data_IF_687154534824
#
_entry.id   IF_687154534824
#
_cell.length_a   1.000
_cell.length_b   1.000
_cell.length_c   1.000
_cell.angle_alpha   90.00
_cell.angle_beta   90.00
_cell.angle_gamma   90.00
#
_symmetry.space_group_name_H-M   'P 1'
#
loop_
_entity.id
_entity.type
_entity.pdbx_description
1 polymer ?
#
# COMPACT_ATOMS: atom_id res chain seq x y z
N UNK A 1 10.65 -2.91 -5.60
CA UNK A 1 10.35 -3.75 -6.20
C UNK A 1 8.61 -3.55 -5.38
N UNK A 2 7.62 -4.28 -5.99
CA UNK A 2 6.04 -4.22 -5.84
C UNK A 2 5.91 -4.69 -4.27
N UNK A 3 6.91 -6.43 -4.42
CA UNK A 3 6.70 -7.17 -3.43
C UNK A 3 6.84 -6.54 -1.77
N UNK A 4 7.48 -5.49 -1.51
CA UNK A 4 8.03 -4.42 -0.01
C UNK A 4 6.41 -4.43 0.52
N UNK A 5 5.52 -3.96 -0.08
CA UNK A 5 4.37 -3.61 0.52
C UNK A 5 3.37 -4.55 0.83
N UNK A 6 3.75 -5.68 0.21
CA UNK A 6 3.12 -6.44 0.71
C UNK A 6 3.08 -7.39 1.71
N UNK A 7 4.53 -7.35 1.96
CA UNK A 7 4.77 -8.40 3.22
C UNK A 7 4.18 -7.75 5.01
N UNK A 8 3.64 -6.95 5.19
CA UNK A 8 3.45 -6.02 6.41
C UNK A 8 1.87 -6.56 6.12
N UNK A 9 1.28 -6.05 5.29
CA UNK A 9 -0.19 -6.36 4.67
C UNK A 9 -0.35 -8.00 5.53
N UNK A 10 0.39 -8.99 4.76
CA UNK A 10 0.21 -10.51 4.67
C UNK A 10 0.73 -10.68 6.19
N UNK A 11 1.50 -10.62 7.16
CA UNK A 11 1.66 -10.79 8.38
C UNK A 11 0.56 -10.34 9.29
N UNK A 12 0.17 -9.26 9.32
CA UNK A 12 -0.76 -8.81 9.95
C UNK A 12 -2.13 -9.58 9.83
N UNK A 13 -2.40 -9.66 8.64
CA UNK A 13 -3.81 -10.22 8.48
C UNK A 13 -3.72 -11.66 8.62
N UNK A 14 -2.83 -12.54 8.97
CA UNK A 14 -2.33 -13.80 9.33
C UNK A 14 -2.06 -13.94 11.04
N UNK A 15 -2.33 -13.12 11.54
CA UNK A 15 -2.59 -12.73 13.19
C UNK A 15 -2.91 -12.25 13.93
N UNK A 16 -4.15 -11.21 13.46
CA UNK A 16 -4.97 -10.32 13.69
C UNK A 16 -6.59 -10.64 12.86
N UNK A 17 -7.53 -10.55 13.32
CA UNK A 17 -9.06 -10.59 12.78
C UNK A 17 -8.54 -9.08 11.39
N UNK A 18 -9.18 -8.93 10.27
CA UNK A 18 -8.90 -8.23 8.94
C UNK A 18 -9.33 -6.80 9.41
N UNK A 19 -10.65 -6.45 10.60
CA UNK A 19 -10.92 -5.43 10.54
C UNK A 19 -9.43 -4.30 11.42
N UNK A 20 -9.63 -4.88 12.29
CA UNK A 20 -8.24 -4.51 13.39
C UNK A 20 -6.57 -4.58 12.87
N UNK A 21 -6.49 -5.79 12.36
CA UNK A 21 -5.18 -5.44 11.69
C UNK A 21 -4.75 -4.75 10.63
N UNK A 22 -6.29 -4.13 9.91
CA UNK A 22 -6.00 -3.04 8.70
C UNK A 22 -6.52 -1.60 9.84
N UNK A 23 -6.41 -1.33 10.72
CA UNK A 23 -6.77 -0.19 11.68
C UNK A 23 -5.45 0.06 11.55
N UNK A 24 -4.67 -1.03 12.87
CA UNK A 24 -3.70 -1.30 13.19
C UNK A 24 -2.66 -0.24 12.63
N UNK A 25 -2.41 -1.43 11.16
CA UNK A 25 -1.48 -0.94 9.70
C UNK A 25 -1.77 0.92 9.71
N UNK A 26 -3.32 0.81 9.31
CA UNK A 26 -3.16 2.31 8.85
C UNK A 26 -2.60 3.62 9.91
N UNK A 27 -3.04 2.71 11.09
CA UNK A 27 -2.11 3.90 11.95
C UNK A 27 -0.41 4.48 12.02
N UNK A 28 0.02 2.45 12.04
CA UNK A 28 1.35 2.51 12.45
C UNK A 28 2.09 3.22 10.14
N UNK A 29 1.49 3.48 8.99
CA UNK A 29 1.42 4.05 7.96
C UNK A 29 1.58 5.10 8.22
N UNK A 30 0.79 5.72 8.58
CA UNK A 30 -0.08 7.46 8.92
C UNK A 30 1.09 8.12 9.94
N UNK A 31 1.69 7.30 10.88
CA UNK A 31 2.91 7.97 11.58
C UNK A 31 4.19 8.07 10.68
N UNK A 32 4.12 6.95 10.35
CA UNK A 32 5.95 6.31 9.12
C UNK A 32 5.60 7.58 8.06
N UNK A 33 5.08 7.66 7.44
CA UNK A 33 4.94 8.72 6.30
C UNK A 33 4.93 10.18 6.57
N UNK A 34 4.49 10.71 7.61
CA UNK A 34 5.02 11.62 8.33
C UNK A 34 6.69 12.45 7.92
N UNK A 35 7.51 11.76 8.76
CA UNK A 35 9.16 12.27 8.59
C UNK A 35 9.37 11.73 7.16
N UNK A 36 8.34 10.97 6.40
CA UNK A 36 9.05 10.84 5.00
C UNK A 36 8.89 12.23 3.92
N UNK A 37 7.40 12.06 4.19
CA UNK A 37 6.60 13.32 3.68
C UNK A 37 7.32 14.92 4.12
N UNK A 38 8.15 15.20 5.32
CA UNK A 38 8.84 16.19 5.47
C UNK A 38 10.14 16.37 4.46
N UNK A 39 11.09 14.98 5.19
CA UNK A 39 12.32 14.70 4.16
C UNK A 39 12.28 15.10 2.48
N UNK A 40 10.88 14.50 2.05
CA UNK A 40 10.96 14.54 0.82
C UNK A 40 10.07 15.60 0.41
N UNK A 41 9.42 16.50 0.82
CA UNK A 41 8.51 17.47 0.51
C UNK A 41 8.85 18.50 -0.87
N UNK A 42 10.73 18.59 -0.85
CA UNK A 42 10.85 19.88 -1.86
C UNK A 42 11.05 18.95 -3.53
N UNK A 43 10.77 17.54 -3.77
CA UNK A 43 11.01 16.64 -4.60
C UNK A 43 9.44 15.95 -5.55
N UNK A 44 8.71 16.30 -4.69
CA UNK A 44 7.54 16.63 -4.99
C UNK A 44 6.93 16.86 -6.61
N UNK A 45 6.50 15.36 -7.28
CA UNK A 45 5.61 16.28 -8.48
C UNK A 45 4.16 16.42 -8.70
N UNK A 46 3.60 17.35 -7.98
CA UNK A 46 2.32 18.09 -7.50
C UNK A 46 1.56 17.69 -8.70
N UNK A 47 2.03 18.00 -9.92
CA UNK A 47 1.07 18.06 -11.17
C UNK A 47 0.35 16.39 -11.13
N UNK A 48 1.96 15.47 -11.09
CA UNK A 48 0.90 14.02 -11.18
C UNK A 48 0.25 13.25 -9.53
N UNK A 49 0.63 14.17 -8.86
CA UNK A 49 0.03 13.79 -7.22
C UNK A 49 -1.82 14.24 -7.79
N UNK A 50 -2.13 15.68 -8.17
CA UNK A 50 -3.17 16.11 -7.92
C UNK A 50 -3.99 15.26 -9.35
N UNK A 51 -3.52 14.95 -10.48
CA UNK A 51 -4.26 13.59 -11.14
C UNK A 51 -4.64 12.53 -10.26
N UNK A 52 -3.72 11.80 -9.36
CA UNK A 52 -3.77 10.49 -9.16
C UNK A 52 -5.29 10.61 -7.63
N UNK A 53 -4.56 11.77 -7.01
CA UNK A 53 -5.92 12.16 -5.99
C UNK A 53 -6.91 11.42 -6.10
N UNK A 54 -7.64 12.60 -7.38
CA UNK A 54 -9.18 12.63 -7.40
C UNK A 54 -10.32 11.02 -7.56
N UNK A 55 -8.98 10.42 -8.39
CA UNK A 55 -9.15 8.64 -8.58
C UNK A 55 -8.81 8.46 -7.69
N UNK A 56 -7.96 8.17 -6.93
CA UNK A 56 -8.03 7.22 -5.74
C UNK A 56 -8.53 7.63 -4.46
N UNK A 57 -9.33 8.85 -4.32
CA UNK A 57 -10.71 9.37 -3.64
C UNK A 57 -11.75 8.73 -3.52
N UNK A 58 -12.21 8.50 -5.07
CA UNK A 58 -13.23 7.59 -5.97
C UNK A 58 -13.02 5.95 -5.42
N UNK A 59 -11.37 5.46 -5.68
CA UNK A 59 -11.29 4.51 -5.56
C UNK A 59 -11.35 3.59 -3.80
N UNK A 60 -11.00 4.80 -3.13
CA UNK A 60 -10.98 4.74 -1.40
C UNK A 60 -12.98 4.83 -1.42
N UNK A 61 -13.91 5.56 -1.49
CA UNK A 61 -15.12 5.51 -1.83
C UNK A 61 -15.61 4.15 -2.28
N UNK A 62 -15.07 3.91 -3.25
CA UNK A 62 -15.71 2.23 -3.63
C UNK A 62 -15.38 1.48 -2.64
N UNK A 63 -13.93 1.51 -1.87
CA UNK A 63 -13.59 0.32 -1.19
C UNK A 63 -14.17 0.60 -0.27
N UNK A 64 -15.22 1.69 0.99
CA UNK A 64 -15.62 1.72 1.97
C UNK A 64 -16.53 1.17 1.61
N UNK A 65 -17.93 1.11 0.11
CA UNK A 65 -18.89 1.11 -0.02
C UNK A 65 -18.63 -0.08 -0.17
N UNK A 66 -18.05 -0.93 -0.61
CA UNK A 66 -17.70 -2.47 -0.76
C UNK A 66 -17.82 -3.16 0.81
N UNK A 67 -16.97 -2.81 1.37
CA UNK A 67 -16.64 -3.09 2.76
C UNK A 67 -18.06 -2.81 3.66
N UNK A 68 -18.48 -2.19 3.57
CA UNK A 68 -19.84 -2.31 4.46
C UNK A 68 -21.24 -3.24 3.66
N UNK A 69 -20.90 -3.53 2.05
CA UNK A 69 -22.03 -4.98 2.18
C UNK A 69 -21.33 -6.19 2.14
N UNK A 70 -20.09 -6.08 2.05
CA UNK A 70 -19.73 -7.40 2.66
C UNK A 70 -19.95 -7.96 3.88
N UNK A 71 -20.72 -9.11 3.73
CA UNK A 71 -20.38 -9.35 5.39
C UNK A 71 -19.28 -10.38 5.76
N UNK A 72 -19.03 -9.94 6.61
CA UNK A 72 -17.72 -10.78 7.71
C UNK A 72 -16.81 -11.67 7.15
N UNK A 73 -17.62 -12.76 7.25
CA UNK A 73 -16.58 -13.92 6.24
C UNK A 73 -16.37 -13.63 5.06
N UNK A 74 -16.62 -12.92 4.24
CA UNK A 74 -16.31 -12.61 2.53
C UNK A 74 -15.31 -11.91 2.82
N UNK A 75 -15.24 -10.94 4.02
CA UNK A 75 -14.00 -10.12 4.09
C UNK A 75 -12.50 -10.21 3.91
N UNK A 76 -12.28 -11.46 4.43
CA UNK A 76 -11.35 -12.55 4.26
C UNK A 76 -10.86 -12.69 2.69
N UNK A 77 -11.88 -13.33 2.31
CA UNK A 77 -11.94 -13.88 0.74
C UNK A 77 -11.29 -12.82 -0.13
N UNK A 78 -12.12 -11.54 -0.19
CA UNK A 78 -12.27 -10.43 -0.93
C UNK A 78 -10.02 -9.87 -0.52
N UNK A 79 -10.19 -9.58 -0.27
CA UNK A 79 -8.61 -9.34 0.50
C UNK A 79 -7.50 -10.61 0.15
N UNK A 80 -8.21 -11.77 -0.03
CA UNK A 80 -7.20 -12.79 -0.41
C UNK A 80 -7.21 -12.52 -1.66
N UNK A 81 -8.27 -12.40 -2.61
CA UNK A 81 -8.29 -12.24 -4.02
C UNK A 81 -7.76 -10.68 -4.51
N UNK A 82 -7.54 -9.94 -3.63
CA UNK A 82 -7.13 -8.67 -3.88
C UNK A 82 -5.09 -9.22 -4.01
N UNK A 83 -4.73 -8.95 -3.07
CA UNK A 83 -3.43 -9.91 -2.97
C UNK A 83 -2.53 -10.45 -3.70
N UNK A 84 -3.83 -11.57 -4.39
CA UNK A 84 -3.33 -12.57 -5.50
C UNK A 84 -3.74 -11.38 -6.78
N UNK A 85 -4.76 -10.72 -6.92
CA UNK A 85 -4.65 -9.87 -8.05
C UNK A 85 -3.12 -9.11 -7.75
N UNK A 86 -2.84 -8.81 -7.16
CA UNK A 86 -1.76 -7.84 -7.04
C UNK A 86 -0.42 -8.59 -7.21
N UNK A 87 -0.98 -9.46 -6.81
CA UNK A 87 0.57 -10.68 -7.01
C UNK A 87 0.83 -10.88 -8.55
N UNK A 88 -0.09 -11.01 -9.21
CA UNK A 88 -0.93 -11.22 -10.59
C UNK A 88 0.11 -9.93 -11.45
N UNK A 89 -0.72 -9.25 -11.25
CA UNK A 89 -0.11 -7.42 -11.88
C UNK A 89 1.35 -7.14 -11.90
N UNK A 90 1.96 -7.74 -10.29
CA UNK A 90 3.52 -7.87 -10.36
C UNK A 90 4.20 -8.54 -11.49
N UNK A 91 3.48 -9.71 -11.64
CA UNK A 91 4.33 -10.79 -12.31
C UNK A 91 4.27 -10.43 -13.79
N UNK A 92 3.06 -9.86 -14.23
CA UNK A 92 2.26 -9.39 -15.74
C UNK A 92 3.16 -8.78 -16.01
N UNK A 93 3.78 -7.53 -14.81
CA UNK A 93 4.33 -6.71 -14.96
C UNK A 93 6.15 -7.30 -15.53
N UNK A 94 6.55 -7.98 -15.12
CA UNK A 94 7.89 -8.55 -15.33
C UNK A 94 7.90 -9.09 -16.49
N UNK A 95 6.78 -9.34 -17.11
CA UNK A 95 6.88 -10.71 -18.14
C UNK A 95 6.84 -10.09 -19.34
N UNK A 96 6.06 -8.41 -19.29
CA UNK A 96 5.37 -8.18 -20.88
C UNK A 96 5.69 -6.48 -20.62
N UNK A 97 6.43 -5.81 -19.53
CA UNK A 97 6.02 -4.21 -19.74
C UNK A 97 8.01 -4.09 -19.72
N UNK A 98 9.06 -4.75 -20.21
CA UNK A 98 10.52 -4.42 -20.53
C UNK A 98 10.68 -3.38 -21.17
N UNK A 99 9.75 -3.21 -22.22
CA UNK A 99 10.37 -2.34 -23.41
C UNK A 99 8.88 -1.17 -23.85
N UNK A 100 8.35 -0.16 -22.80
CA UNK A 100 7.91 0.49 -23.06
C UNK A 100 8.51 2.08 -22.79
N UNK A 101 8.73 2.33 -24.52
CA UNK A 101 9.56 3.69 -24.31
C UNK A 101 8.57 4.82 -24.41
N UNK A 102 7.40 4.86 -24.23
CA UNK A 102 6.78 6.26 -23.82
C UNK A 102 6.60 6.16 -22.75
N UNK A 103 6.51 7.48 -22.32
CA UNK A 103 5.84 7.98 -20.63
C UNK A 103 4.19 7.77 -21.04
N UNK A 104 3.22 7.17 -20.64
CA UNK A 104 1.86 7.29 -20.96
C UNK A 104 1.17 9.12 -20.11
N UNK A 105 0.85 9.66 -20.97
CA UNK A 105 0.52 11.00 -21.23
C UNK A 105 -0.81 11.23 -20.85
N UNK A 106 -1.90 10.11 -21.17
CA UNK A 106 -3.16 10.11 -21.05
C UNK A 106 -3.72 10.13 -19.73
N UNK A 107 -4.69 11.37 -19.29
CA UNK A 107 -5.63 11.29 -17.98
C UNK A 107 -5.88 10.29 -17.62
N UNK A 108 -6.69 8.94 -18.49
CA UNK A 108 -7.27 7.96 -17.84
C UNK A 108 -6.19 7.35 -17.53
N UNK A 109 -4.74 7.13 -17.96
CA UNK A 109 -3.74 5.99 -17.16
C UNK A 109 -3.75 6.37 -15.31
N UNK A 110 -3.52 7.63 -15.08
CA UNK A 110 -3.52 8.16 -14.12
C UNK A 110 -4.74 7.94 -12.67
N UNK A 111 -5.88 8.20 -13.78
CA UNK A 111 -7.45 7.97 -13.09
C UNK A 111 -7.42 6.48 -12.76
N UNK A 112 -7.19 5.28 -13.64
CA UNK A 112 -7.14 4.08 -13.83
C UNK A 112 -6.11 3.62 -12.57
N UNK A 113 -5.08 3.96 -12.13
CA UNK A 113 -4.16 3.33 -11.31
C UNK A 113 -4.38 4.32 -10.14
N UNK A 114 -4.89 5.35 -9.89
CA UNK A 114 -5.51 6.03 -8.84
C UNK A 114 -6.45 5.40 -8.37
N UNK A 115 -7.55 4.67 -9.01
CA UNK A 115 -8.83 4.01 -8.86
C UNK A 115 -8.68 2.91 -8.04
N UNK A 116 -7.72 2.23 -8.84
CA UNK A 116 -6.91 0.61 -8.59
C UNK A 116 -6.30 0.61 -7.01
N UNK A 117 -5.53 1.80 -6.61
CA UNK A 117 -4.68 1.87 -5.53
C UNK A 117 -5.52 2.65 -4.33
N UNK A 118 -6.44 3.36 -4.89
CA UNK A 118 -7.81 4.09 -4.04
C UNK A 118 -8.45 2.88 -3.34
N UNK A 119 -8.49 2.19 -4.25
CA UNK A 119 -9.57 0.83 -3.36
C UNK A 119 -8.85 -0.18 -2.95
N UNK A 120 -7.70 -0.82 -3.42
CA UNK A 120 -6.94 -1.74 -2.68
C UNK A 120 -5.99 -0.97 -1.85
N UNK A 121 -5.93 0.29 -1.20
CA UNK A 121 -5.37 0.93 0.10
C UNK A 121 -6.78 0.53 0.97
N UNK A 122 -8.30 1.03 0.75
CA UNK A 122 -9.41 0.90 1.18
C UNK A 122 -9.33 -0.42 1.96
N UNK A 123 -9.29 -1.25 1.10
CA UNK A 123 -9.90 -2.33 1.15
C UNK A 123 -8.59 -3.51 2.22
N UNK A 124 -7.23 -3.37 1.21
CA UNK A 124 -6.39 -4.26 2.20
C UNK A 124 -4.71 -3.74 2.49
N UNK A 125 -4.75 -2.11 2.52
CA UNK A 125 -3.60 -1.00 2.98
C UNK A 125 -2.45 -1.55 1.69
N UNK A 126 -3.04 -2.38 0.43
CA UNK A 126 -2.04 -2.43 -0.46
C UNK A 126 -2.14 -1.89 -1.57
N UNK A 127 -1.84 -0.72 -1.57
CA UNK A 127 -1.46 0.38 -2.61
C UNK A 127 -0.36 0.46 -3.23
N UNK A 128 1.12 -0.06 -2.55
CA UNK A 128 2.34 0.48 -2.56
C UNK A 128 2.30 -0.72 -4.33
N UNK A 129 2.26 -2.04 -4.44
CA UNK A 129 2.42 -2.41 -5.50
C UNK A 129 1.66 -2.06 -6.57
N UNK A 130 0.98 -1.27 -6.91
CA UNK A 130 0.03 -0.35 -7.97
C UNK A 130 0.66 0.67 -8.51
N UNK A 131 1.52 1.47 -6.98
CA UNK A 131 1.40 3.07 -7.01
C UNK A 131 3.13 3.04 -7.17
N UNK A 132 4.10 1.56 -7.35
CA UNK A 132 5.39 1.01 -7.64
C UNK A 132 4.91 1.38 -9.53
N UNK A 133 4.25 0.33 -9.55
CA UNK A 133 3.67 0.41 -11.03
C UNK A 133 3.70 1.90 -11.79
N UNK A 134 3.26 2.40 -11.34
CA UNK A 134 2.19 3.38 -12.12
C UNK A 134 3.76 5.05 -11.85
N UNK A 135 4.56 4.82 -10.88
CA UNK A 135 5.70 6.20 -10.88
C UNK A 135 6.92 5.25 -11.55
N UNK A 136 6.75 4.23 -11.64
CA UNK A 136 8.07 3.90 -12.42
C UNK A 136 7.64 3.97 -14.05
N UNK A 137 6.44 3.76 -14.21
CA UNK A 137 6.09 4.04 -15.75
C UNK A 137 5.77 5.78 -16.32
N UNK A 138 5.98 6.58 -14.86
CA UNK A 138 5.76 7.66 -15.23
C UNK A 138 7.24 8.39 -15.45
N UNK A 139 8.55 7.23 -14.96
CA UNK A 139 10.18 7.63 -15.76
C UNK A 139 10.85 9.04 -14.60
N UNK A 140 10.25 8.74 -13.52
CA UNK A 140 10.65 10.05 -12.34
C UNK A 140 11.58 9.54 -12.33
N UNK A 141 12.74 10.37 -11.90
CA UNK A 141 13.91 10.48 -11.09
C UNK A 141 14.03 9.88 -9.64
N UNK A 142 14.89 9.19 -8.92
CA UNK A 142 14.78 8.26 -7.94
C UNK A 142 14.42 9.71 -6.59
N UNK A 143 14.86 10.64 -6.89
CA UNK A 143 14.06 12.09 -5.68
C UNK A 143 12.65 12.23 -5.98
N UNK A 144 12.13 12.11 -7.25
CA UNK A 144 11.06 12.71 -7.69
C UNK A 144 10.04 11.93 -7.19
N UNK A 145 10.50 10.15 -7.63
CA UNK A 145 9.89 9.18 -7.29
C UNK A 145 9.62 9.18 -5.75
N UNK A 146 10.45 9.28 -5.23
CA UNK A 146 10.27 9.13 -3.73
C UNK A 146 9.55 10.15 -3.12
N UNK A 147 9.20 11.65 -3.64
CA UNK A 147 9.08 13.08 -3.18
C UNK A 147 7.32 12.45 -3.24
N UNK A 148 6.91 11.82 -4.76
CA UNK A 148 6.00 12.09 -4.71
C UNK A 148 5.14 10.91 -4.29
N UNK A 149 6.09 9.61 -4.19
CA UNK A 149 5.16 8.42 -3.42
C UNK A 149 5.45 8.63 -1.91
N UNK A 150 6.14 9.21 -1.76
CA UNK A 150 6.01 9.71 0.16
C UNK A 150 4.59 10.98 0.17
N UNK A 151 4.34 11.43 -0.14
CA UNK A 151 3.04 12.63 -0.40
C UNK A 151 2.13 12.32 -0.58
N UNK A 152 1.95 10.95 -1.86
CA UNK A 152 0.80 10.29 -1.83
C UNK A 152 0.36 9.36 -0.81
N UNK A 153 1.16 8.55 -0.29
CA UNK A 153 0.87 7.57 0.90
C UNK A 153 0.11 8.53 2.03
N UNK A 154 1.34 9.81 2.41
CA UNK A 154 0.69 10.45 3.48
C UNK A 154 -0.46 11.04 3.23
N UNK A 155 -0.88 11.42 2.08
CA UNK A 155 -1.78 12.54 2.35
C UNK A 155 -3.20 11.27 1.77
N UNK A 156 -3.12 10.33 1.27
CA UNK A 156 -4.19 9.14 1.62
C UNK A 156 -4.09 8.28 2.89
N UNK A 157 -3.31 8.16 3.56
CA UNK A 157 -3.40 7.59 5.04
C UNK A 157 -4.22 8.39 5.78
N UNK A 158 -3.83 9.94 5.65
CA UNK A 158 -4.39 10.80 6.75
C UNK A 158 -5.71 10.83 6.31
N UNK A 159 -6.28 10.92 4.78
CA UNK A 159 -7.72 10.81 4.76
C UNK A 159 -8.73 9.57 5.17
N UNK A 160 -7.85 8.63 5.39
CA UNK A 160 -8.05 7.56 5.47
C UNK A 160 -8.89 7.43 7.06
N UNK A 161 -7.98 8.02 8.00
CA UNK A 161 -8.20 7.86 9.11
C UNK A 161 -9.33 8.43 9.63
N UNK A 162 -9.97 9.72 9.39
CA UNK A 162 -11.36 9.50 10.09
C UNK A 162 -12.51 8.60 8.83
N UNK A 163 -12.37 7.90 8.21
CA UNK A 163 -12.67 6.40 7.79
C UNK A 163 -13.15 5.59 8.36
N UNK A 164 -11.72 5.21 8.36
CA UNK A 164 -11.41 3.60 9.36
C UNK A 164 -11.52 4.27 11.03
N UNK A 165 -12.21 5.12 11.34
CA UNK A 165 -12.46 5.41 12.57
C UNK A 165 -14.11 5.13 12.48
N UNK A 166 -14.75 5.67 11.46
CA UNK A 166 -16.23 5.45 11.21
C UNK A 166 -16.59 4.29 10.83
N UNK A 167 -15.78 3.33 9.92
CA UNK A 167 -16.11 1.99 9.56
C UNK A 167 -15.37 0.94 11.38
N UNK A 168 -15.70 1.83 12.15
CA UNK A 168 -14.98 0.85 13.33
C UNK A 168 -13.59 0.15 13.73
N UNK A 169 -12.72 0.46 12.67
CA UNK A 169 -11.54 -0.40 12.08
C UNK A 169 -10.56 0.33 13.31
N UNK A 170 -10.73 1.64 13.53
CA UNK A 170 -9.46 2.24 14.20
C UNK A 170 -10.52 1.71 15.84
N UNK A 171 -10.09 1.28 16.57
CA UNK A 171 -10.74 1.39 18.18
C UNK A 171 -9.25 1.87 19.10
N UNK A 172 -10.28 1.75 20.15
CA UNK A 172 -8.49 2.70 21.37
C UNK A 172 -7.98 1.60 22.00
N UNK A 173 -8.11 0.22 21.57
CA UNK A 173 -7.64 -0.84 21.45
C UNK A 173 -6.09 -0.65 20.22
N UNK A 174 -6.73 -0.63 19.48
CA UNK A 174 -6.18 -0.28 18.20
C UNK A 174 -5.08 0.83 18.20
N UNK A 175 -5.61 1.91 18.96
CA UNK A 175 -4.46 2.89 19.11
C UNK A 175 -3.63 3.16 19.99
N UNK A 176 -3.89 2.10 20.99
CA UNK A 176 -2.41 1.91 22.53
C UNK A 176 -1.75 1.00 21.62
N UNK A 177 -1.92 0.08 20.88
CA UNK A 177 -1.40 -1.04 20.45
C UNK A 177 -0.30 -0.11 19.15
N UNK A 178 -0.93 0.96 18.61
CA UNK A 178 -0.18 1.27 17.84
C UNK A 178 0.92 2.20 18.79
N UNK A 179 0.24 2.65 19.62
CA UNK A 179 1.71 3.88 19.90
C UNK A 179 2.48 2.89 20.92
N UNK A 180 2.14 1.90 21.59
CA UNK A 180 3.42 1.03 21.80
C UNK A 180 3.86 0.24 21.37
N UNK A 181 4.07 -0.05 19.99
CA UNK A 181 4.93 0.04 18.78
C UNK A 181 5.49 0.70 18.01
N UNK A 182 4.75 1.96 18.32
CA UNK A 182 6.16 2.86 17.86
C UNK A 182 7.43 3.55 18.13
N UNK A 183 8.05 2.91 19.43
CA UNK A 183 9.53 2.26 19.11
C UNK A 183 9.84 0.98 18.64
N UNK A 184 9.27 0.34 18.35
CA UNK A 184 9.39 -1.05 17.27
C UNK A 184 9.86 -0.35 16.17
N UNK A 185 8.22 0.23 16.05
CA UNK A 185 8.40 0.77 14.25
C UNK A 185 10.02 1.69 13.50
N UNK A 186 10.44 2.65 15.09
CA UNK A 186 11.40 3.17 14.56
C UNK A 186 12.43 2.32 14.47
N UNK A 187 12.81 1.21 15.38
CA UNK A 187 13.94 0.51 15.58
C UNK A 187 13.92 -0.42 14.52
N UNK A 188 12.77 -0.76 14.24
CA UNK A 188 12.23 -1.85 12.72
C UNK A 188 12.73 -0.81 11.15
N UNK A 189 12.58 0.19 11.36
CA UNK A 189 12.68 1.26 10.00
C UNK A 189 14.55 1.30 9.78
N UNK A 190 14.84 1.47 10.96
CA UNK A 190 16.41 1.58 10.98
C UNK A 190 17.79 0.39 10.68
N UNK A 191 16.80 -0.96 11.29
CA UNK A 191 17.14 -2.22 10.94
C UNK A 191 16.80 -2.31 9.79
N UNK A 192 15.70 -2.09 9.22
CA UNK A 192 15.27 -2.38 7.40
C UNK A 192 16.04 -1.59 7.03
N UNK A 193 16.57 -0.46 6.78
CA UNK A 193 17.86 0.19 6.12
C UNK A 193 19.15 -0.09 5.75
N UNK A 194 19.56 -1.05 7.26
CA UNK A 194 20.41 -1.66 7.59
C UNK A 194 20.13 -3.12 6.23
N UNK A 195 19.68 -3.86 6.86
CA UNK A 195 19.31 -5.35 6.08
C UNK A 195 18.85 -5.42 4.89
N UNK A 196 18.37 -4.16 4.26
CA UNK A 196 18.11 -4.16 2.76
C UNK A 196 19.44 -3.68 1.82
N UNK A 197 20.23 -3.10 2.93
CA UNK A 197 21.59 -3.05 2.21
C UNK A 197 22.49 -3.91 1.88
N UNK A 198 22.44 -5.21 2.73
CA UNK A 198 22.63 -6.08 2.63
C UNK A 198 22.23 -7.27 1.74
N UNK A 199 20.56 -7.35 1.76
CA UNK A 199 20.07 -8.40 1.23
C UNK A 199 20.12 -8.63 -0.43
N UNK A 200 20.69 -9.45 -0.72
CA UNK A 200 20.65 -10.05 -2.50
C UNK A 200 18.94 -9.58 -2.80
N UNK A 201 18.95 -9.19 -3.81
CA UNK A 201 18.22 -8.49 -4.27
C UNK A 201 16.94 -9.80 -4.37
N UNK A 202 17.77 -10.83 -5.50
CA UNK A 202 16.86 -12.06 -5.77
C UNK A 202 16.05 -12.97 -4.51
N UNK A 203 16.41 -13.20 -3.55
CA UNK A 203 16.47 -13.92 -2.17
C UNK A 203 15.43 -12.99 -1.15
N UNK A 204 15.56 -11.62 -1.48
CA UNK A 204 14.53 -10.80 -0.73
C UNK A 204 12.90 -11.13 -1.42
N UNK A 205 12.92 -10.90 -2.94
CA UNK A 205 12.35 -11.53 -3.79
C UNK A 205 11.26 -12.40 -3.22
N UNK A 206 11.65 -13.50 -3.48
CA UNK A 206 11.68 -15.01 -3.64
C UNK A 206 10.63 -14.91 -1.84
N UNK A 207 11.38 -14.36 -0.85
CA UNK A 207 10.94 -14.27 0.31
C UNK A 207 9.61 -13.65 0.53
N UNK A 208 9.43 -12.41 0.12
CA UNK A 208 8.18 -11.64 -0.07
C UNK A 208 7.12 -12.58 -1.20
N UNK A 209 7.74 -13.16 -2.26
CA UNK A 209 6.24 -13.49 -3.02
C UNK A 209 5.60 -15.04 -1.82
N UNK A 210 6.76 -15.39 -1.84
CA UNK A 210 6.36 -17.16 -0.64
C UNK A 210 5.71 -16.55 0.37
N UNK A 211 5.52 -15.47 1.29
CA UNK A 211 4.97 -15.05 2.23
C UNK A 211 4.00 -14.59 1.91
N UNK A 212 3.52 -13.70 0.42
CA UNK A 212 2.46 -13.43 -0.20
C UNK A 212 1.67 -14.43 -0.09
N UNK A 213 2.19 -15.36 -0.87
CA UNK A 213 1.27 -16.25 -1.42
C UNK A 213 0.58 -17.55 -0.27
N UNK A 214 1.47 -17.75 0.58
CA UNK A 214 1.20 -17.98 2.08
C UNK A 214 0.14 -17.73 2.57
N UNK A 215 0.12 -15.90 3.12
CA UNK A 215 -1.15 -15.57 3.48
C UNK A 215 -2.37 -15.27 2.46
N UNK A 216 -1.87 -15.73 1.22
CA UNK A 216 -3.33 -15.62 0.32
C UNK A 216 -4.11 -17.04 0.49
N UNK A 217 -3.15 -18.32 0.36
CA UNK A 217 -3.82 -19.34 0.59
C UNK A 217 -4.59 -19.23 1.99
N UNK A 218 -3.75 -18.77 2.79
CA UNK A 218 -4.70 -18.53 4.88
C UNK A 218 -5.56 -17.81 4.84
N UNK A 219 -5.65 -16.87 3.62
CA UNK A 219 -7.07 -16.09 4.29
C UNK A 219 -8.18 -17.03 2.63
N UNK A 220 -8.13 -17.75 2.01
CA UNK A 220 -8.96 -18.61 1.38
C UNK A 220 -9.37 -19.95 2.10
N UNK A 221 -8.92 -20.28 2.86
CA UNK A 221 -8.79 -21.98 3.53
C UNK A 221 -8.81 -21.68 4.90
#
# INVERSE_FOLDING_TARGET
>A
MPGLGLLPVVLLANTFEPGFATGLQLIMLALADLPAGYYYRKTVNWKTLLRLIPAALGGIAIGSFVLRHVPGGSLNVLIGCIILGLCALTVVKEIFWKDATKVPTHWSFSAFFGLLAGFATQVANAAGPIMVIYLLSMRFEKKEYMGTAAWYFLLLNWTKIPIFVWEGRITEASVYSALGTVPLLLAGAVVGVIVLKKLPQVLFERIVLILSGLAAVKMLF
#
